data_IF_754316035865
#
_entry.id   IF_754316035865
#
_cell.length_a   1.000
_cell.length_b   1.000
_cell.length_c   1.000
_cell.angle_alpha   90.00
_cell.angle_beta   90.00
_cell.angle_gamma   90.00
#
_symmetry.space_group_name_H-M   'P 1'
#
loop_
_entity.id
_entity.type
_entity.pdbx_description
1 polymer ?
#
# COMPACT_ATOMS: atom_id res chain seq x y z
N UNK A 1 2.51 7.34 2.49
CA UNK A 1 3.90 7.04 1.45
C UNK A 1 3.99 8.39 0.74
N UNK A 2 5.00 9.02 1.18
CA UNK A 2 5.34 10.42 0.46
C UNK A 2 6.33 10.39 0.09
N UNK A 3 5.98 9.92 -1.49
CA UNK A 3 7.27 10.14 -2.36
C UNK A 3 6.75 11.85 -3.35
N UNK A 4 7.69 12.39 -3.04
CA UNK A 4 7.61 13.49 -4.12
C UNK A 4 7.44 13.56 -5.43
N UNK A 5 5.59 14.21 -5.43
CA UNK A 5 5.37 13.77 -7.49
C UNK A 5 6.12 13.92 -8.54
N UNK A 6 7.15 15.53 -7.81
CA UNK A 6 7.93 15.98 -8.89
C UNK A 6 9.73 14.99 -8.77
N UNK A 7 9.74 13.62 -7.84
CA UNK A 7 10.54 12.66 -8.27
C UNK A 7 10.72 12.40 -9.03
N UNK A 8 12.05 12.45 -9.93
CA UNK A 8 12.69 11.73 -11.53
C UNK A 8 12.79 10.73 -11.02
N UNK A 9 11.92 9.35 -12.27
CA UNK A 9 12.13 8.08 -11.92
C UNK A 9 13.14 7.66 -12.94
N UNK A 10 13.88 6.57 -13.23
CA UNK A 10 14.20 6.00 -13.98
C UNK A 10 14.05 6.17 -15.30
N UNK A 11 13.06 6.76 -15.98
CA UNK A 11 12.99 7.21 -17.53
C UNK A 11 13.05 8.90 -17.61
N UNK A 12 13.29 9.12 -16.23
CA UNK A 12 13.88 10.95 -16.20
C UNK A 12 12.39 11.84 -16.19
N UNK A 13 11.39 10.76 -16.20
CA UNK A 13 10.10 11.64 -16.06
C UNK A 13 9.67 11.66 -14.57
N UNK A 14 8.66 12.70 -14.07
CA UNK A 14 8.28 12.64 -12.99
C UNK A 14 7.32 11.38 -12.15
N UNK A 15 7.41 10.86 -10.99
CA UNK A 15 6.59 9.77 -11.01
C UNK A 15 4.96 9.76 -11.12
N UNK A 16 4.60 11.11 -11.07
CA UNK A 16 3.16 10.90 -11.50
C UNK A 16 2.76 11.20 -12.88
N UNK A 17 3.94 11.30 -13.94
CA UNK A 17 3.50 11.19 -15.19
C UNK A 17 3.68 9.86 -15.72
N UNK A 18 4.60 9.09 -14.99
CA UNK A 18 4.73 7.99 -15.35
C UNK A 18 3.44 6.84 -14.81
N UNK A 19 3.15 6.88 -13.76
CA UNK A 19 2.08 6.72 -12.91
C UNK A 19 1.18 6.52 -14.33
N UNK A 20 0.49 8.48 -14.62
CA UNK A 20 -0.79 8.13 -15.48
C UNK A 20 -0.17 7.59 -16.80
N UNK A 21 1.25 7.59 -17.31
CA UNK A 21 1.42 6.86 -18.76
C UNK A 21 0.66 5.54 -18.77
N UNK A 22 1.23 4.88 -17.54
CA UNK A 22 1.26 3.14 -16.93
C UNK A 22 -0.39 3.28 -16.59
N UNK A 23 -1.40 4.03 -16.48
CA UNK A 23 -2.66 3.68 -16.79
C UNK A 23 -3.72 4.12 -18.40
N UNK A 24 -3.25 4.73 -18.79
CA UNK A 24 -3.70 5.07 -19.78
C UNK A 24 -2.79 4.08 -21.01
N UNK A 25 -1.76 3.56 -20.97
CA UNK A 25 -1.08 2.33 -21.48
C UNK A 25 -1.82 1.33 -21.27
N UNK A 26 -2.23 1.30 -19.99
CA UNK A 26 -2.44 -0.26 -19.19
C UNK A 26 -4.76 -0.14 -19.92
N UNK A 27 -4.87 0.69 -20.22
CA UNK A 27 -6.31 0.78 -21.13
C UNK A 27 -6.56 -0.26 -22.03
N UNK A 28 -5.86 0.46 -23.18
CA UNK A 28 -5.72 -0.53 -24.26
C UNK A 28 -5.39 -2.04 -24.13
N UNK A 29 -4.60 -2.34 -23.34
CA UNK A 29 -3.78 -3.45 -23.24
C UNK A 29 -4.48 -4.60 -22.75
N UNK A 30 -4.70 -4.14 -21.24
CA UNK A 30 -5.63 -4.86 -20.45
C UNK A 30 -7.21 -4.73 -20.74
N UNK A 31 -7.93 -3.41 -21.14
CA UNK A 31 -9.11 -3.42 -20.87
C UNK A 31 -9.79 -2.39 -20.02
N UNK A 32 -10.17 -1.46 -20.08
CA UNK A 32 -10.94 -0.06 -19.10
C UNK A 32 -11.44 -0.48 -18.14
N UNK A 33 -12.45 -1.72 -17.75
CA UNK A 33 -13.00 -2.44 -16.70
C UNK A 33 -11.62 -3.03 -15.74
N UNK A 34 -10.50 -3.77 -16.39
CA UNK A 34 -9.84 -4.15 -15.13
C UNK A 34 -8.87 -3.29 -14.90
N UNK A 35 -8.14 -2.16 -15.54
CA UNK A 35 -7.53 -0.81 -15.01
C UNK A 35 -8.04 -0.23 -14.19
N UNK A 36 -9.84 -0.20 -13.93
CA UNK A 36 -10.80 0.34 -13.23
C UNK A 36 -10.61 -0.58 -11.64
N UNK A 37 -10.49 -1.49 -11.71
CA UNK A 37 -10.73 -2.94 -11.28
C UNK A 37 -9.29 -2.48 -10.25
N UNK A 38 -7.90 -2.37 -11.22
CA UNK A 38 -6.88 -2.32 -10.42
C UNK A 38 -6.80 -1.05 -9.73
N UNK A 39 -7.45 -0.04 -10.14
CA UNK A 39 -7.20 1.56 -9.06
C UNK A 39 -8.28 1.24 -8.34
N UNK A 40 -9.39 0.93 -8.45
CA UNK A 40 -10.12 -0.03 -7.20
C UNK A 40 -9.53 -0.64 -5.80
N UNK A 41 -8.87 -1.71 -6.37
CA UNK A 41 -8.04 -2.59 -5.42
C UNK A 41 -6.81 -2.20 -4.82
N UNK A 42 -6.51 -0.88 -5.19
CA UNK A 42 -5.19 -0.08 -5.13
C UNK A 42 -5.68 0.92 -3.27
N UNK A 43 -6.68 1.52 -3.94
CA UNK A 43 -7.28 2.26 -3.24
C UNK A 43 -8.13 1.54 -2.10
N UNK A 44 -8.56 -0.13 -2.01
CA UNK A 44 -9.04 -0.71 -0.26
C UNK A 44 -7.85 -0.61 -0.17
N UNK A 45 -6.32 -1.33 -0.59
CA UNK A 45 -5.18 -1.67 0.50
C UNK A 45 -5.02 -0.49 0.90
N UNK A 46 -4.61 0.99 0.18
CA UNK A 46 -4.01 1.93 0.87
C UNK A 46 -4.53 2.10 2.27
N UNK A 47 -6.59 2.85 1.97
CA UNK A 47 -7.26 2.90 2.87
C UNK A 47 -7.24 1.93 4.19
N UNK A 48 -6.82 0.72 4.12
CA UNK A 48 -6.95 -0.28 5.03
C UNK A 48 -5.30 -0.02 5.51
N UNK A 49 -4.42 -0.01 4.67
CA UNK A 49 -2.87 0.32 5.27
C UNK A 49 -3.02 1.54 5.88
N UNK A 50 -3.62 2.65 5.60
CA UNK A 50 -4.15 4.13 6.52
C UNK A 50 -4.40 3.63 7.82
N UNK A 51 -5.52 3.12 7.96
CA UNK A 51 -6.26 2.80 8.93
C UNK A 51 -5.24 2.22 9.89
N UNK A 52 -5.13 1.09 9.66
CA UNK A 52 -4.28 -0.15 10.77
C UNK A 52 -3.02 0.97 11.23
N UNK A 53 -2.50 1.56 10.59
CA UNK A 53 -1.28 2.54 10.85
C UNK A 53 -1.53 4.36 11.57
N UNK A 54 -2.98 4.06 11.60
CA UNK A 54 -3.58 5.50 12.20
C UNK A 54 -2.91 5.86 13.42
N UNK A 55 -2.77 5.28 14.36
CA UNK A 55 -2.01 5.43 15.74
C UNK A 55 -0.11 6.03 15.42
N UNK A 56 0.12 5.09 14.36
CA UNK A 56 1.30 5.50 14.52
C UNK A 56 1.57 7.16 13.26
N UNK A 57 1.08 7.20 12.89
CA UNK A 57 1.03 8.44 11.66
C UNK A 57 0.96 9.88 12.39
N UNK A 58 -0.76 9.43 13.27
CA UNK A 58 -0.80 10.35 14.27
C UNK A 58 0.55 11.26 15.31
N UNK A 59 1.15 9.67 15.63
CA UNK A 59 2.30 10.42 16.60
C UNK A 59 3.37 11.03 15.93
N UNK A 60 3.64 10.34 13.97
CA UNK A 60 4.89 10.87 13.56
C UNK A 60 4.59 12.10 12.82
N UNK A 61 3.04 13.05 12.95
CA UNK A 61 2.48 13.57 11.97
C UNK A 61 2.81 13.69 10.39
N UNK A 62 2.62 12.33 9.92
CA UNK A 62 2.62 11.77 8.77
C UNK A 62 1.16 12.19 8.32
N UNK A 63 0.95 12.32 7.01
CA UNK A 63 -0.10 12.75 6.18
C UNK A 63 -1.08 11.64 5.78
N UNK A 64 -1.50 10.41 6.36
CA UNK A 64 -2.31 9.30 5.52
C UNK A 64 -3.74 9.97 5.72
N UNK A 65 -4.38 9.37 4.58
CA UNK A 65 -5.64 9.80 4.62
C UNK A 65 -6.78 9.48 5.37
N UNK A 66 -6.49 8.20 6.56
CA UNK A 66 -7.58 8.11 7.73
C UNK A 66 -6.73 9.57 8.97
N UNK A 67 -5.54 10.25 8.59
CA UNK A 67 -5.42 11.56 9.51
C UNK A 67 -6.36 12.51 8.87
N UNK A 68 -5.97 12.73 7.25
CA UNK A 68 -6.65 14.14 7.08
C UNK A 68 -8.41 13.55 6.31
N UNK A 69 -8.78 12.93 5.99
CA UNK A 69 -10.70 12.46 5.87
C UNK A 69 -11.27 12.29 6.90
N UNK A 70 -10.26 11.57 8.26
CA UNK A 70 -10.84 10.85 9.21
C UNK A 70 -11.07 9.28 9.10
N UNK A 71 -11.28 8.71 10.06
CA UNK A 71 -11.27 7.48 10.39
C UNK A 71 -12.24 6.78 9.56
N UNK A 72 -13.78 7.31 9.69
CA UNK A 72 -15.05 6.11 9.53
C UNK A 72 -14.74 7.17 7.99
N UNK A 73 -14.43 8.07 7.44
CA UNK A 73 -14.55 8.37 6.10
C UNK A 73 -13.41 7.73 5.02
N UNK A 74 -12.48 7.58 5.89
CA UNK A 74 -11.25 6.09 5.00
C UNK A 74 -12.15 4.86 4.87
N UNK A 75 -12.75 4.46 5.91
CA UNK A 75 -13.54 3.29 6.04
C UNK A 75 -14.35 2.78 5.15
N UNK A 76 -15.53 4.40 5.01
CA UNK A 76 -16.41 4.42 4.07
C UNK A 76 -15.93 4.14 2.79
N UNK A 77 -14.58 4.71 2.13
CA UNK A 77 -14.23 4.82 1.16
C UNK A 77 -13.71 3.63 0.49
N UNK A 78 -12.79 2.98 1.86
CA UNK A 78 -12.32 1.77 1.43
C UNK A 78 -13.84 0.51 1.29
N UNK A 79 -14.87 0.29 1.62
CA UNK A 79 -15.95 -0.32 1.51
C UNK A 79 -16.57 -0.14 0.35
N UNK A 80 -16.38 1.25 -0.34
CA UNK A 80 -17.30 2.04 -1.46
C UNK A 80 -16.39 1.36 -2.57
N UNK A 81 -15.26 1.30 -2.36
CA UNK A 81 -13.82 0.89 -3.09
C UNK A 81 -13.71 -0.69 -3.48
N UNK A 82 -13.87 -1.24 -2.06
CA UNK A 82 -14.57 -2.95 -2.33
C UNK A 82 -15.30 -3.17 -3.17
N UNK A 83 -17.07 -2.68 -3.08
CA UNK A 83 -17.94 -3.45 -3.01
C UNK A 83 -18.04 -2.81 -4.67
N UNK A 84 -17.57 -1.43 -5.36
CA UNK A 84 -17.32 -1.61 -6.67
C UNK A 84 -16.33 -2.23 -7.37
N UNK A 85 -15.44 -2.77 -6.80
CA UNK A 85 -14.63 -3.24 -7.44
C UNK A 85 -14.68 -5.06 -7.69
N UNK A 86 -15.40 -5.48 -6.80
CA UNK A 86 -16.17 -6.47 -6.72
C UNK A 86 -17.27 -6.63 -7.65
N UNK A 87 -17.70 -5.75 -7.94
CA UNK A 87 -18.81 -5.86 -8.86
C UNK A 87 -18.39 -5.41 -10.46
N UNK A 88 -16.87 -5.04 -10.63
CA UNK A 88 -16.32 -4.58 -11.79
C UNK A 88 -15.56 -6.09 -11.83
N UNK A 89 -14.64 -6.10 -11.02
CA UNK A 89 -13.62 -7.30 -11.52
C UNK A 89 -13.29 -8.39 -9.87
N UNK A 90 -13.92 -9.19 -10.17
CA UNK A 90 -14.08 -9.90 -8.33
C UNK A 90 -12.82 -10.95 -8.44
N UNK A 91 -12.81 -11.15 -9.27
CA UNK A 91 -11.27 -12.26 -9.37
C UNK A 91 -10.11 -11.38 -9.02
N UNK A 92 -9.99 -10.15 -9.48
CA UNK A 92 -8.45 -9.41 -9.57
C UNK A 92 -8.55 -8.72 -7.86
N UNK A 93 -9.81 -8.36 -7.57
CA UNK A 93 -10.02 -7.77 -6.34
C UNK A 93 -9.85 -8.61 -4.98
N UNK A 94 -10.04 -10.08 -5.62
CA UNK A 94 -10.02 -11.04 -4.55
C UNK A 94 -8.40 -11.41 -3.90
N UNK A 95 -7.92 -11.64 -5.42
CA UNK A 95 -6.25 -11.92 -5.10
C UNK A 95 -5.68 -10.83 -4.88
N UNK A 96 -5.93 -9.54 -5.21
CA UNK A 96 -4.83 -8.65 -4.67
C UNK A 96 -5.14 -8.31 -3.02
N UNK A 97 -6.42 -8.38 -2.95
CA UNK A 97 -6.78 -8.20 -1.25
C UNK A 97 -5.39 -9.39 -0.38
N UNK A 98 -5.97 -10.81 -1.07
CA UNK A 98 -5.64 -11.97 -0.19
C UNK A 98 -3.98 -11.55 -0.40
N UNK A 99 -3.60 -11.21 -1.12
CA UNK A 99 -2.09 -11.08 -1.64
C UNK A 99 -1.34 -10.04 -0.57
N UNK A 100 -2.02 -9.04 -0.97
CA UNK A 100 -1.28 -7.98 -0.03
C UNK A 100 -1.54 -8.67 1.73
N UNK A 101 -3.00 -8.77 1.99
CA UNK A 101 -3.32 -9.65 3.51
C UNK A 101 -2.10 -10.86 3.66
N UNK A 102 -1.83 -11.69 2.85
CA UNK A 102 -0.32 -12.59 2.83
C UNK A 102 0.84 -12.09 3.06
N UNK A 103 1.25 -10.96 2.19
CA UNK A 103 2.19 -10.09 2.46
C UNK A 103 2.54 -9.57 3.65
N UNK A 104 1.56 -8.90 3.97
CA UNK A 104 1.40 -8.51 5.44
C UNK A 104 1.95 -9.33 6.37
N UNK A 105 1.01 -10.18 6.45
CA UNK A 105 1.20 -11.30 7.21
C UNK A 105 2.67 -11.66 7.70
N UNK A 106 3.24 -11.89 6.25
CA UNK A 106 4.42 -12.76 6.27
C UNK A 106 5.14 -11.26 6.67
N UNK A 107 5.21 -10.36 6.43
CA UNK A 107 6.58 -9.45 7.06
C UNK A 107 6.00 -9.03 8.53
N UNK A 108 4.83 -9.09 9.20
CA UNK A 108 4.67 -9.25 10.54
C UNK A 108 5.49 -10.59 11.13
N UNK A 109 5.80 -11.87 10.56
CA UNK A 109 6.30 -12.81 10.61
C UNK A 109 7.52 -12.81 10.49
N UNK A 110 8.18 -12.28 9.78
CA UNK A 110 9.56 -12.30 9.83
C UNK A 110 10.15 -10.72 11.03
N UNK A 111 9.70 -9.89 10.33
CA UNK A 111 9.80 -8.50 11.91
C UNK A 111 9.87 -9.46 13.49
N UNK A 112 9.00 -10.70 13.42
CA UNK A 112 9.61 -11.37 14.65
C UNK A 112 10.24 -11.84 14.94
N UNK A 113 10.75 -12.58 13.93
CA UNK A 113 12.22 -13.80 13.94
C UNK A 113 12.73 -12.89 13.91
N UNK A 114 13.58 -11.87 13.10
CA UNK A 114 14.96 -10.87 13.22
C UNK A 114 15.34 -10.28 14.40
N UNK A 115 14.84 -10.24 15.52
CA UNK A 115 14.84 -9.82 16.79
C UNK A 115 16.06 -10.55 17.00
N UNK A 116 15.95 -12.00 17.07
CA UNK A 116 16.89 -12.82 17.72
C UNK A 116 17.96 -12.81 16.92
N UNK A 117 18.75 -12.58 15.72
CA UNK A 117 19.82 -12.22 15.35
C UNK A 117 20.47 -10.85 15.99
N UNK A 118 19.85 -9.83 16.73
CA UNK A 118 20.93 -9.15 17.09
C UNK A 118 21.23 -9.09 18.24
N UNK A 119 21.22 -9.98 18.81
CA UNK A 119 21.83 -10.76 20.18
C UNK A 119 22.58 -11.56 20.23
N UNK A 120 23.18 -12.72 19.09
CA UNK A 120 24.04 -13.04 19.04
C UNK A 120 25.38 -13.01 18.43
N UNK A 121 25.10 -11.75 17.93
CA UNK A 121 26.24 -10.74 17.67
C UNK A 121 27.16 -9.59 18.83
N UNK A 122 26.17 -9.74 19.94
CA UNK A 122 26.44 -8.44 20.43
C UNK A 122 27.12 -9.10 22.31
N UNK A 123 27.58 -10.49 21.99
CA UNK A 123 28.20 -11.57 23.03
C UNK A 123 29.96 -11.60 22.96
N UNK A 124 30.34 -11.25 21.91
CA UNK A 124 31.49 -11.25 21.39
C UNK A 124 32.58 -10.44 21.52
N UNK A 125 32.17 -8.51 21.55
CA UNK A 125 32.98 -7.98 21.73
C UNK A 125 33.22 -7.07 22.91
N UNK A 126 33.07 -7.21 23.90
CA UNK A 126 33.71 -7.01 25.53
C UNK A 126 34.86 -8.29 26.01
N UNK A 127 36.16 -7.98 25.23
CA UNK A 127 36.98 -7.97 26.07
C UNK A 127 38.44 -6.94 25.75
N UNK A 128 38.56 -6.20 26.68
CA UNK A 128 39.93 -5.38 26.18
C UNK A 128 41.14 -6.09 26.41
#
# INVERSE_FOLDING_TARGET
MGHEPGRRLPSGLAAWQESFLAVLAGCPLAGTRRMVGALLAMVVVQCVDDLMDLAGDRRRGHRSWAVRLGEVETGLLAAAALLTGLALTPVLLVVVVAAAILIEVLFRRAARLLPAVGESVGEGATEP
#
